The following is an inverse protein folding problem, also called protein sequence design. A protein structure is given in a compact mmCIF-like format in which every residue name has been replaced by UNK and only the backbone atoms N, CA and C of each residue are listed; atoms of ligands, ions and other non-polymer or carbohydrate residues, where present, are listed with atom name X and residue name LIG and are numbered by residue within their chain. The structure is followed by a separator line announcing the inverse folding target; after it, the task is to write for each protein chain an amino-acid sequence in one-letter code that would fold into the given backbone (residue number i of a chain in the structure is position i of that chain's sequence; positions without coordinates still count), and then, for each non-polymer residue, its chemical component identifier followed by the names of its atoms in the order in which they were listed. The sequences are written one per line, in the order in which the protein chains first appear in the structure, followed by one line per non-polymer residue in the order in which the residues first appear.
data_IF_119784262219
#
_entry.id   IF_119784262219
#
_cell.length_a   1.000
_cell.length_b   1.000
_cell.length_c   1.000
_cell.angle_alpha   90.00
_cell.angle_beta   90.00
_cell.angle_gamma   90.00
#
_symmetry.space_group_name_H-M   'P 1'
#
loop_
_entity.id
_entity.type
_entity.pdbx_description
1 polymer ?
#
# COMPACT_ATOMS: atom_id res chain seq x y z
N UNK A 1 -16.72 -2.26 10.13
CA UNK A 1 -15.48 -1.85 9.97
C UNK A 1 -15.20 -1.33 8.69
N UNK A 2 -14.99 -0.16 8.23
CA UNK A 2 -14.61 0.53 6.85
C UNK A 2 -13.46 -0.04 6.05
N UNK A 3 -13.11 -0.51 4.97
CA UNK A 3 -12.17 -0.52 4.31
C UNK A 3 -12.11 0.66 3.56
N UNK A 4 -10.42 0.79 3.33
CA UNK A 4 -9.78 2.00 2.90
C UNK A 4 -9.14 1.80 1.65
N UNK A 5 -9.42 2.02 0.68
CA UNK A 5 -8.84 1.54 -0.27
C UNK A 5 -8.01 2.94 -0.98
N UNK A 6 -6.59 2.73 -1.04
CA UNK A 6 -5.62 3.72 -2.13
C UNK A 6 -5.58 3.36 -3.17
N UNK A 7 -5.80 3.67 -4.02
CA UNK A 7 -5.89 3.24 -5.43
C UNK A 7 -5.15 3.98 -6.62
N UNK A 8 -4.30 3.13 -7.21
CA UNK A 8 -3.34 3.65 -7.90
C UNK A 8 -2.03 3.76 -7.17
N UNK A 9 -0.68 3.14 -7.22
CA UNK A 9 0.24 2.94 -5.95
C UNK A 9 1.84 3.70 -6.87
N UNK A 10 1.18 5.15 -7.65
CA UNK A 10 2.40 5.56 -7.97
C UNK A 10 3.08 6.61 -7.11
N UNK A 11 3.54 7.28 -6.63
CA UNK A 11 4.64 8.20 -5.66
C UNK A 11 3.93 8.24 -4.70
N UNK A 12 2.93 9.34 -4.85
CA UNK A 12 1.48 9.86 -4.46
C UNK A 12 0.09 8.76 -3.70
N UNK A 13 0.20 7.67 -4.44
CA UNK A 13 -0.94 6.90 -4.10
C UNK A 13 0.07 6.10 -3.14
N UNK A 14 1.27 5.59 -3.21
CA UNK A 14 2.06 4.46 -2.56
C UNK A 14 2.06 5.02 -0.72
N UNK A 15 2.81 6.41 -1.48
CA UNK A 15 3.50 7.43 -0.02
C UNK A 15 2.05 7.20 0.92
N UNK A 16 0.67 7.77 0.42
CA UNK A 16 -0.21 7.99 0.93
C UNK A 16 -0.67 6.55 1.57
N UNK A 17 -0.62 5.72 0.78
CA UNK A 17 -1.03 4.14 1.50
C UNK A 17 0.05 3.90 2.96
N UNK A 18 1.18 3.95 2.30
CA UNK A 18 2.11 4.29 3.29
C UNK A 18 1.80 4.71 5.03
N UNK A 19 1.64 6.02 4.49
CA UNK A 19 1.66 6.94 5.44
C UNK A 19 0.32 7.18 5.83
N UNK A 20 -0.62 6.10 5.94
CA UNK A 20 -2.32 5.68 6.63
C UNK A 20 -2.01 4.81 7.32
N UNK A 21 -1.40 3.39 6.57
CA UNK A 21 -0.98 2.45 7.54
C UNK A 21 -0.15 2.88 8.85
N UNK A 22 1.07 3.82 8.54
CA UNK A 22 2.05 3.13 9.49
C UNK A 22 1.52 4.39 10.64
N UNK A 23 -0.04 4.83 10.57
CA UNK A 23 -0.61 5.65 11.58
C UNK A 23 -1.55 4.70 12.22
N UNK A 24 -1.47 2.73 12.17
CA UNK A 24 -2.18 2.00 12.00
C UNK A 24 -4.03 1.70 11.94
N UNK A 25 -3.52 2.49 10.43
CA UNK A 25 -4.90 2.13 9.73
C UNK A 25 -4.74 0.87 9.29
N UNK A 26 -5.91 0.26 8.43
CA UNK A 26 -5.78 -0.86 7.92
C UNK A 26 -6.42 -0.40 6.42
N UNK A 27 -5.02 -0.59 5.60
CA UNK A 27 -5.21 0.15 3.94
C UNK A 27 -5.14 -0.63 3.16
N UNK A 28 -6.00 -0.97 2.60
CA UNK A 28 -6.01 -1.77 0.81
C UNK A 28 -5.34 -0.78 0.30
N UNK A 29 -3.69 -1.09 -0.41
CA UNK A 29 -3.06 -0.96 -1.27
C UNK A 29 -3.18 -1.38 -2.69
N UNK A 30 -3.99 -0.58 -3.78
CA UNK A 30 -4.63 -1.18 -5.20
C UNK A 30 -4.18 -0.61 -6.02
N UNK A 31 -3.41 -1.90 -6.67
CA UNK A 31 -2.52 -1.64 -8.25
C UNK A 31 -3.10 -2.62 -9.47
N UNK A 32 -3.81 -1.88 -10.20
CA UNK A 32 -3.90 -2.97 -11.09
C UNK A 32 -3.14 -2.95 -12.50
N UNK A 33 -1.89 -3.00 -12.02
CA UNK A 33 -1.19 -3.22 -13.38
C UNK A 33 0.47 -4.20 -11.90
N UNK A 34 -0.04 -5.39 -12.41
CA UNK A 34 0.60 -6.40 -12.09
C UNK A 34 1.83 -6.96 -11.53
N UNK A 35 2.68 -5.80 -12.82
CA UNK A 35 4.27 -5.90 -12.26
C UNK A 35 4.57 -4.93 -11.59
N UNK A 36 3.64 -3.87 -11.63
CA UNK A 36 4.21 -3.12 -10.80
C UNK A 36 3.64 -3.06 -9.45
N UNK A 37 2.46 -3.83 -8.99
CA UNK A 37 2.12 -4.59 -7.65
C UNK A 37 3.49 -5.34 -6.93
N UNK A 38 3.51 -6.20 -8.11
CA UNK A 38 4.72 -7.35 -8.14
C UNK A 38 6.39 -6.65 -7.49
N UNK A 39 6.40 -5.72 -8.07
CA UNK A 39 7.75 -4.78 -7.90
C UNK A 39 7.47 -4.30 -6.14
N UNK A 40 6.38 -3.57 -6.22
CA UNK A 40 6.12 -2.88 -4.28
C UNK A 40 6.01 -3.84 -3.61
N UNK A 41 5.27 -5.43 -3.57
CA UNK A 41 5.70 -6.61 -2.86
C UNK A 41 6.74 -7.04 -2.54
N UNK A 42 7.60 -6.74 -3.77
CA UNK A 42 9.06 -6.84 -3.61
C UNK A 42 10.03 -6.37 -2.94
N UNK A 43 9.69 -4.90 -2.63
CA UNK A 43 10.45 -3.97 -2.04
C UNK A 43 11.24 -3.52 -3.39
N UNK A 44 11.04 -3.44 -4.06
CA UNK A 44 11.76 -2.43 -5.35
C UNK A 44 10.81 -1.59 -5.78
N UNK A 45 10.92 -0.21 -5.60
CA UNK A 45 10.27 0.88 -5.49
C UNK A 45 10.75 1.41 -6.68
N UNK A 46 10.20 2.13 -7.81
CA UNK A 46 10.99 2.94 -8.70
C UNK A 46 11.37 4.51 -8.76
N UNK A 47 10.74 4.55 -7.55
CA UNK A 47 11.53 5.69 -7.02
C UNK A 47 12.46 5.80 -5.39
N UNK A 48 13.33 6.77 -5.60
CA UNK A 48 14.64 7.02 -4.57
C UNK A 48 13.56 7.74 -3.07
N UNK A 49 13.07 6.75 -2.32
CA UNK A 49 12.33 7.53 -1.05
C UNK A 49 13.10 6.58 0.33
N UNK A 50 14.20 6.75 0.88
CA UNK A 50 14.49 5.97 2.23
C UNK A 50 13.64 5.45 3.01
N UNK A 51 12.73 6.53 3.33
CA UNK A 51 12.13 6.15 4.60
C UNK A 51 10.66 5.70 4.24
N UNK A 52 10.22 5.82 3.17
CA UNK A 52 8.97 4.71 2.46
C UNK A 52 9.62 3.58 2.34
N UNK A 53 10.77 3.55 1.88
CA UNK A 53 10.52 1.60 2.14
C UNK A 53 11.14 1.21 3.40
N UNK A 54 11.63 1.75 4.81
CA UNK A 54 11.87 1.23 5.32
C UNK A 54 10.43 1.12 6.01
N UNK A 55 9.10 2.13 6.07
CA UNK A 55 8.01 2.16 6.23
C UNK A 55 7.18 1.69 6.15
N UNK A 56 7.84 1.09 4.41
CA UNK A 56 7.13 0.04 4.06
C UNK A 56 6.98 -1.12 4.74
N UNK A 57 8.37 -1.73 4.91
CA UNK A 57 8.71 -2.85 5.16
C UNK A 57 7.78 -3.42 6.76
N UNK A 58 7.56 -1.82 7.34
CA UNK A 58 7.52 -1.82 8.67
C UNK A 58 5.41 -2.07 8.76
N UNK A 59 5.09 -1.97 7.97
CA UNK A 59 3.38 -2.11 7.90
C UNK A 59 3.10 -3.23 7.28
N UNK A 60 4.12 -3.36 5.64
CA UNK A 60 3.86 -5.17 5.36
C UNK A 60 4.01 -5.97 6.76
N UNK A 61 5.20 -6.08 7.50
CA UNK A 61 5.27 -6.98 8.77
C UNK A 61 3.88 -6.66 9.61
N UNK A 62 3.66 -5.78 9.41
CA UNK A 62 2.17 -5.52 10.71
C UNK A 62 0.97 -5.88 10.49
N UNK A 63 0.72 -6.13 9.11
CA UNK A 63 -0.11 -6.41 8.55
C UNK A 63 -1.02 -4.97 8.31
N UNK A 64 -0.80 -3.79 8.73
CA UNK A 64 -1.27 -2.59 8.46
C UNK A 64 -1.74 -2.29 6.88
N UNK A 65 -0.92 -2.51 6.12
CA UNK A 65 -1.09 -2.75 4.39
C UNK A 65 -1.68 -3.82 4.09
N UNK A 66 -2.52 -3.85 3.09
CA UNK A 66 -2.45 -4.95 2.27
C UNK A 66 -2.31 -4.55 0.28
N UNK A 67 -1.58 -5.23 -0.13
CA UNK A 67 -1.01 -4.97 -1.17
C UNK A 67 -1.82 -6.01 -2.29
N UNK A 68 -2.70 -5.64 -3.05
CA UNK A 68 -3.78 -6.07 -4.17
C UNK A 68 -4.22 -5.67 -5.40
N UNK A 69 -5.05 -6.00 -5.94
CA UNK A 69 -4.95 -5.59 -7.20
C UNK A 69 -6.53 -5.48 -7.31
N UNK A 70 -7.29 -5.77 -6.48
CA UNK A 70 -9.04 -5.35 -6.31
C UNK A 70 -8.78 -4.57 -4.96
N UNK A 71 -10.17 -3.60 -5.58
CA UNK A 71 -10.98 -2.68 -4.60
C UNK A 71 -11.84 -3.55 -3.42
N UNK A 72 -11.96 -3.13 -2.55
CA UNK A 72 -12.70 -3.79 -1.05
C UNK A 72 -13.88 -2.99 -0.99
N UNK A 73 -15.13 -3.60 -1.43
CA UNK A 73 -16.33 -2.59 -1.04
C UNK A 73 -16.49 -3.09 0.50
N UNK A 74 -17.58 -1.71 0.84
CA UNK A 74 -17.33 -1.85 2.42
C UNK A 74 -19.21 -2.79 2.14
N UNK A 75 -19.73 -3.50 3.34
CA UNK A 75 -20.74 -4.17 3.52
C UNK A 75 -21.53 -2.94 4.57
N UNK A 76 -22.84 -3.48 4.29
CA UNK A 76 -23.74 -2.95 5.29
C UNK A 76 -24.48 -3.98 6.16
#
# INVERSE_FOLDING_TARGET
MMNINVVGLGFVGLTTAVGLSYKNLKINAVENNIEKLNQIKNLNIPFYEPLLLKKLKYVLKNKNIFLTNKIKLNKK
#
